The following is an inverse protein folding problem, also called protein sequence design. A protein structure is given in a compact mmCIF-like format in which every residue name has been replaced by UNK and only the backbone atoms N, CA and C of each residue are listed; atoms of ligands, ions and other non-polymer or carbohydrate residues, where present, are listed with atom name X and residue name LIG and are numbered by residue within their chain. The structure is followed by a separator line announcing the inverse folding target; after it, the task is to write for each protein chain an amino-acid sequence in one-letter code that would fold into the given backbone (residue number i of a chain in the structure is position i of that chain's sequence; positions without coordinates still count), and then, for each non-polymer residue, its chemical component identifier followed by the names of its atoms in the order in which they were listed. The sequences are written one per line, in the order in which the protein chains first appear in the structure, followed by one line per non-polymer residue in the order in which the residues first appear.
data_IF_604918672202
#
_entry.id   IF_604918672202
#
_cell.length_a   1.000
_cell.length_b   1.000
_cell.length_c   1.000
_cell.angle_alpha   90.00
_cell.angle_beta   90.00
_cell.angle_gamma   90.00
#
_symmetry.space_group_name_H-M   'P 1'
#
loop_
_entity.id
_entity.type
_entity.pdbx_description
1 polymer ?
#
# COMPACT_ATOMS: atom_id res chain seq x y z
N UNK A 1 -7.19 -8.75 12.54
CA UNK A 1 -7.14 -7.03 13.31
C UNK A 1 -8.01 -6.94 14.10
N UNK A 2 -7.31 -6.02 14.88
CA UNK A 2 -8.38 -5.42 15.83
C UNK A 2 -7.53 -3.63 16.30
N UNK A 3 -8.35 -2.79 17.01
CA UNK A 3 -7.63 -1.28 16.99
C UNK A 3 -7.81 -1.31 18.20
N UNK A 4 -6.74 0.05 18.92
CA UNK A 4 -7.19 0.37 20.23
C UNK A 4 -6.68 1.90 20.31
N UNK A 5 -7.48 2.71 21.30
CA UNK A 5 -6.80 4.03 21.44
C UNK A 5 -5.68 4.03 22.39
N UNK A 6 -5.64 3.18 23.04
CA UNK A 6 -4.57 2.50 23.95
C UNK A 6 -3.60 1.07 24.32
N UNK A 7 -1.93 1.41 24.16
CA UNK A 7 -1.17 -0.02 23.51
C UNK A 7 -1.51 -1.26 24.42
N UNK A 8 -2.19 -0.86 25.49
CA UNK A 8 -2.65 -2.30 26.25
C UNK A 8 -4.03 -2.95 26.00
N UNK A 9 -4.47 -1.79 25.08
CA UNK A 9 -5.90 -2.66 24.27
C UNK A 9 -7.17 -1.88 25.58
N UNK A 10 -8.64 -2.50 25.21
CA UNK A 10 -8.95 -3.49 24.62
C UNK A 10 -8.40 -3.27 23.24
N UNK A 11 -8.61 -4.54 22.18
CA UNK A 11 -7.96 -4.40 20.82
C UNK A 11 -9.61 -4.76 20.20
N UNK A 12 -10.42 -3.76 19.95
CA UNK A 12 -12.04 -4.52 19.11
C UNK A 12 -11.72 -4.42 17.58
N UNK A 13 -11.89 -5.51 17.13
CA UNK A 13 -12.18 -5.63 15.85
C UNK A 13 -13.32 -4.75 14.92
N UNK A 14 -13.94 -4.30 13.63
CA UNK A 14 -14.80 -3.65 12.84
C UNK A 14 -15.95 -3.62 13.44
N UNK A 15 -16.25 -5.06 14.00
CA UNK A 15 -17.62 -5.02 14.54
C UNK A 15 -17.88 -4.84 16.17
N UNK A 16 -16.94 -4.23 16.38
CA UNK A 16 -16.55 -3.38 18.20
C UNK A 16 -16.27 -5.06 19.07
N UNK A 17 -16.16 -6.27 18.76
CA UNK A 17 -15.84 -7.38 19.44
C UNK A 17 -14.45 -7.17 19.98
N UNK A 18 -14.41 -7.38 21.56
CA UNK A 18 -13.03 -7.81 22.06
C UNK A 18 -12.30 -9.04 21.45
N UNK A 19 -10.95 -8.72 20.43
CA UNK A 19 -10.09 -9.88 20.27
C UNK A 19 -9.42 -10.99 21.29
N UNK A 20 -9.73 -10.20 23.04
CA UNK A 20 -9.10 -10.99 23.95
C UNK A 20 -10.19 -11.81 24.63
N UNK A 21 -11.26 -11.31 23.94
CA UNK A 21 -12.43 -12.44 24.98
C UNK A 21 -13.53 -13.28 23.87
N UNK A 22 -13.93 -14.01 24.22
CA UNK A 22 -14.86 -15.18 23.02
C UNK A 22 -15.98 -14.71 23.70
N UNK A 23 -16.75 -14.25 22.23
CA UNK A 23 -17.85 -14.40 22.10
C UNK A 23 -18.92 -15.67 23.19
N UNK A 24 -20.12 -15.42 24.00
CA UNK A 24 -20.50 -16.39 25.19
C UNK A 24 -21.45 -16.91 24.09
N UNK A 25 -21.92 -16.91 23.06
CA UNK A 25 -23.23 -17.37 22.20
C UNK A 25 -22.09 -18.61 21.39
N UNK A 26 -21.57 -17.76 20.70
CA UNK A 26 -20.53 -18.71 19.53
C UNK A 26 -19.50 -18.65 19.59
N UNK A 27 -18.61 -18.79 20.69
CA UNK A 27 -17.45 -19.07 21.07
C UNK A 27 -16.39 -18.82 19.78
N UNK A 28 -16.91 -18.05 19.58
CA UNK A 28 -15.79 -17.25 18.39
C UNK A 28 -14.75 -16.14 19.23
N UNK A 29 -13.57 -16.16 18.53
CA UNK A 29 -12.65 -15.15 18.93
C UNK A 29 -13.24 -13.72 18.05
N UNK A 30 -12.64 -11.99 18.67
CA UNK A 30 -13.25 -10.98 17.81
C UNK A 30 -11.61 -11.05 16.81
N UNK A 31 -12.08 -10.46 15.58
CA UNK A 31 -11.10 -9.77 14.79
C UNK A 31 -11.48 -9.82 13.21
N UNK A 32 -11.00 -8.96 12.45
CA UNK A 32 -11.38 -9.02 11.04
C UNK A 32 -10.15 -8.97 10.12
N UNK A 33 -10.63 -9.96 9.44
CA UNK A 33 -9.45 -9.65 7.97
C UNK A 33 -9.41 -9.18 7.57
N UNK A 34 -7.59 -8.98 7.74
CA UNK A 34 -6.90 -7.95 6.61
C UNK A 34 -6.32 -7.93 5.85
N UNK A 35 -5.74 -9.27 5.32
CA UNK A 35 -5.00 -10.24 4.30
C UNK A 35 -5.37 -11.61 4.10
N UNK A 36 -5.62 -11.74 3.25
CA UNK A 36 -6.32 -13.30 3.01
C UNK A 36 -6.42 -13.65 1.43
N UNK A 37 -5.95 -15.06 1.20
CA UNK A 37 -6.18 -15.78 -0.65
C UNK A 37 -7.93 -15.19 -0.47
N UNK A 38 -8.11 -15.75 -1.79
CA UNK A 38 -9.38 -15.88 -2.56
C UNK A 38 -8.99 -15.81 -4.13
N UNK A 39 -10.32 -16.68 -3.95
CA UNK A 39 -10.07 -17.57 -5.18
C UNK A 39 -10.82 -16.24 -6.28
N UNK A 40 -11.97 -15.20 -5.88
CA UNK A 40 -12.21 -14.16 -6.83
C UNK A 40 -12.02 -13.03 -6.04
N UNK A 41 -11.26 -12.22 -6.31
CA UNK A 41 -11.47 -10.86 -5.30
C UNK A 41 -12.40 -9.96 -5.94
N UNK A 42 -13.21 -9.63 -5.05
CA UNK A 42 -14.17 -8.51 -5.44
C UNK A 42 -13.47 -7.08 -4.78
N UNK A 43 -14.16 -6.36 -5.54
CA UNK A 43 -13.58 -5.14 -5.17
C UNK A 43 -14.41 -4.70 -4.12
N UNK A 44 -15.43 -4.73 -3.50
CA UNK A 44 -15.38 -4.45 -1.98
C UNK A 44 -15.37 -5.77 -0.95
N UNK A 45 -14.43 -6.40 -1.38
CA UNK A 45 -13.59 -7.15 -0.60
C UNK A 45 -12.08 -6.71 -0.51
N UNK A 46 -11.84 -5.74 0.02
CA UNK A 46 -10.24 -5.21 0.18
C UNK A 46 -9.60 -5.87 1.46
N UNK A 47 -9.63 -7.26 1.78
CA UNK A 47 -9.02 -7.82 2.44
C UNK A 47 -8.40 -9.14 1.55
N UNK A 48 -8.68 -9.34 0.32
CA UNK A 48 -8.90 -10.52 -0.48
C UNK A 48 -7.47 -9.93 -1.71
N UNK A 49 -6.25 -10.92 -1.93
CA UNK A 49 -5.30 -10.57 -2.55
C UNK A 49 -5.09 -11.51 -3.82
N UNK A 50 -6.30 -12.23 -3.70
CA UNK A 50 -6.06 -13.21 -4.85
C UNK A 50 -5.59 -14.56 -4.72
N UNK A 51 -5.58 -16.19 -5.69
CA UNK A 51 -5.41 -16.97 -5.77
C UNK A 51 -4.42 -17.50 -6.10
N UNK A 52 -3.18 -16.76 -6.15
CA UNK A 52 -2.14 -16.77 -6.33
C UNK A 52 -1.43 -17.37 -4.62
N UNK A 53 -1.83 -16.34 -4.07
CA UNK A 53 -1.24 -16.28 -2.62
C UNK A 53 -1.92 -17.63 -1.55
N UNK A 54 -1.28 -17.93 -1.35
CA UNK A 54 -1.44 -19.23 -0.43
C UNK A 54 -0.63 -18.95 1.14
N UNK A 55 -2.06 -18.92 1.80
CA UNK A 55 -1.66 -18.31 3.38
C UNK A 55 -0.62 -17.35 3.89
N UNK A 56 -1.14 -15.68 3.04
CA UNK A 56 -0.53 -14.67 3.27
C UNK A 56 -0.53 -14.50 4.98
N UNK A 57 0.37 -14.19 5.50
CA UNK A 57 0.57 -13.74 6.79
C UNK A 57 1.65 -13.40 7.40
N UNK A 58 2.08 -13.54 8.80
CA UNK A 58 3.31 -12.77 9.33
C UNK A 58 3.58 -11.51 9.46
N UNK A 59 2.62 -10.32 9.46
CA UNK A 59 2.64 -9.13 8.64
C UNK A 59 3.70 -8.21 9.36
N UNK A 60 4.21 -7.12 9.01
CA UNK A 60 5.31 -6.10 9.36
C UNK A 60 4.48 -4.96 8.92
N UNK A 61 4.87 -3.82 9.30
CA UNK A 61 4.35 -2.44 9.31
C UNK A 61 5.46 -1.70 9.21
N UNK A 62 5.28 -0.81 7.93
CA UNK A 62 6.40 0.07 7.81
C UNK A 62 5.83 1.44 7.14
N UNK A 63 6.40 2.66 7.47
CA UNK A 63 6.16 3.89 7.07
C UNK A 63 7.27 4.61 6.79
N UNK A 64 7.26 5.29 5.33
CA UNK A 64 8.05 6.48 4.89
C UNK A 64 7.67 7.76 3.82
N UNK A 65 8.55 8.80 3.84
CA UNK A 65 7.99 9.57 3.24
C UNK A 65 8.56 9.45 1.69
N UNK A 66 8.05 9.05 1.02
CA UNK A 66 8.45 9.07 -0.66
C UNK A 66 9.34 10.69 -1.23
N UNK A 67 9.53 10.70 -2.17
CA UNK A 67 10.53 11.50 -2.81
C UNK A 67 9.35 13.10 -3.73
N UNK A 68 7.87 12.72 -3.64
CA UNK A 68 7.15 13.85 -3.52
C UNK A 68 6.62 14.41 -2.07
N UNK A 69 6.84 14.16 -1.10
CA UNK A 69 6.59 14.04 0.46
C UNK A 69 5.70 13.34 0.95
N UNK A 70 4.93 12.19 -0.16
CA UNK A 70 4.08 11.69 0.60
C UNK A 70 3.73 10.54 1.55
N UNK A 71 3.66 10.59 2.43
CA UNK A 71 3.60 9.44 3.58
C UNK A 71 2.80 8.03 3.31
N UNK A 72 3.55 7.19 3.32
CA UNK A 72 3.12 5.77 2.53
C UNK A 72 3.45 4.81 3.61
N UNK A 73 2.61 4.41 3.73
CA UNK A 73 2.72 2.77 4.52
C UNK A 73 2.53 1.66 3.75
N UNK A 74 3.54 0.31 4.23
CA UNK A 74 3.50 -0.56 3.28
C UNK A 74 3.62 -1.63 4.64
N UNK A 75 2.38 -2.44 4.49
CA UNK A 75 2.80 -4.24 4.71
C UNK A 75 3.82 -4.87 4.12
N UNK A 76 4.47 -6.09 4.88
CA UNK A 76 5.00 -6.90 4.37
C UNK A 76 4.34 -8.10 4.84
N UNK A 77 4.28 -9.23 4.14
CA UNK A 77 3.85 -10.56 4.21
C UNK A 77 4.66 -11.72 3.94
N UNK A 78 4.72 -12.82 4.67
CA UNK A 78 5.41 -14.10 4.06
C UNK A 78 3.82 -14.59 2.91
N UNK A 79 3.96 -15.70 1.88
CA UNK A 79 3.39 -16.33 1.67
C UNK A 79 3.61 -17.62 0.82
N UNK A 80 2.97 -18.56 0.26
CA UNK A 80 3.50 -19.50 -0.90
C UNK A 80 2.46 -19.34 -1.83
N UNK A 81 3.34 -19.64 -3.28
CA UNK A 81 3.21 -18.81 -4.36
C UNK A 81 2.22 -20.40 -5.62
N UNK A 82 1.07 -19.93 -5.64
CA UNK A 82 0.41 -20.80 -6.28
C UNK A 82 1.01 -21.41 -7.69
N UNK A 83 1.44 -20.75 -8.48
CA UNK A 83 1.95 -20.83 -9.74
C UNK A 83 3.65 -21.09 -9.73
N UNK A 84 4.41 -20.95 -8.69
CA UNK A 84 5.74 -21.62 -8.24
C UNK A 84 5.69 -23.17 -7.10
N UNK A 85 4.26 -23.55 -7.52
CA UNK A 85 4.21 -25.30 -7.06
C UNK A 85 4.29 -24.69 -5.12
N UNK A 86 3.99 -23.85 -4.72
CA UNK A 86 3.64 -23.68 -3.67
C UNK A 86 5.29 -22.93 -2.55
N UNK A 87 6.31 -22.68 -3.83
CA UNK A 87 7.52 -21.76 -3.22
C UNK A 87 7.38 -21.03 -1.89
N UNK A 88 7.99 -20.82 -0.60
CA UNK A 88 7.96 -19.52 -0.12
C UNK A 88 8.42 -18.46 -0.28
N UNK A 89 7.74 -17.14 -0.55
CA UNK A 89 8.08 -15.99 -0.70
C UNK A 89 7.46 -14.71 -0.04
N UNK A 90 8.28 -13.35 0.09
CA UNK A 90 7.85 -12.49 0.65
C UNK A 90 7.43 -11.52 -0.02
N UNK A 91 6.27 -10.44 0.08
CA UNK A 91 5.23 -9.80 -0.69
C UNK A 91 5.45 -8.45 0.04
N UNK A 92 5.12 -7.57 -0.58
CA UNK A 92 5.09 -6.43 -0.06
C UNK A 92 3.61 -5.67 -0.91
N UNK A 93 2.59 -4.55 -0.01
CA UNK A 93 1.36 -4.15 -0.38
C UNK A 93 1.52 -2.83 0.41
N UNK A 94 0.76 -1.96 -0.29
CA UNK A 94 0.64 -0.07 0.13
C UNK A 94 -0.93 -0.59 1.33
N UNK A 95 -0.39 0.04 1.67
CA UNK A 95 -2.11 0.17 2.81
C UNK A 95 -2.71 1.48 2.74
N UNK A 96 -3.85 1.03 2.73
CA UNK A 96 -4.70 2.24 2.83
C UNK A 96 -6.02 2.73 3.69
N UNK A 97 -6.38 3.40 3.91
CA UNK A 97 -7.71 3.13 4.98
C UNK A 97 -9.10 3.78 4.19
N UNK A 98 -10.07 3.12 4.84
CA UNK A 98 -10.98 3.21 4.25
C UNK A 98 -11.61 4.54 5.14
N UNK A 99 -13.04 4.70 4.94
CA UNK A 99 -13.86 5.80 5.34
C UNK A 99 -14.16 5.85 6.98
N UNK A 100 -13.93 4.49 7.54
CA UNK A 100 -14.13 4.31 8.93
C UNK A 100 -13.07 4.22 9.44
N UNK A 101 -12.14 4.52 8.88
CA UNK A 101 -10.06 4.12 9.24
C UNK A 101 -9.84 2.90 9.33
N UNK A 102 -10.22 1.89 8.79
CA UNK A 102 -9.79 0.30 9.07
C UNK A 102 -8.70 0.23 7.71
N UNK A 103 -7.81 -0.50 8.06
CA UNK A 103 -6.70 -0.12 6.65
C UNK A 103 -6.89 -1.64 6.09
N UNK A 104 -6.48 -1.49 4.85
CA UNK A 104 -6.58 -2.78 3.92
C UNK A 104 -5.93 -2.09 2.49
N UNK A 105 -5.45 -3.33 2.12
CA UNK A 105 -3.93 -3.66 1.13
C UNK A 105 -5.01 -3.07 -0.12
N UNK A 106 -3.85 -2.70 -1.21
CA UNK A 106 -3.76 -2.89 -2.83
C UNK A 106 -4.88 -4.06 -3.42
N UNK A 107 -5.09 -4.32 -4.76
CA UNK A 107 -4.70 -5.14 -5.38
C UNK A 107 -3.50 -5.37 -5.88
N UNK A 108 -2.86 -4.54 -5.80
CA UNK A 108 -1.78 -4.42 -6.58
C UNK A 108 0.01 -5.19 -5.63
N UNK A 109 0.92 -5.64 -6.01
CA UNK A 109 1.88 -6.12 -5.57
C UNK A 109 2.60 -4.64 -5.50
N UNK A 110 2.98 -4.27 -4.56
CA UNK A 110 4.55 -3.66 -4.64
C UNK A 110 5.57 -3.88 -4.61
N UNK A 111 6.17 -3.02 -6.10
CA UNK A 111 7.31 -3.64 -6.31
C UNK A 111 8.53 -2.83 -5.41
N UNK A 112 9.99 -3.02 -4.38
CA UNK A 112 10.70 -2.51 -3.90
C UNK A 112 11.27 -1.39 -4.89
N UNK A 113 11.59 -1.77 -6.40
CA UNK A 113 11.74 -0.81 -7.06
C UNK A 113 11.21 0.70 -6.95
N UNK A 114 10.11 0.58 -6.40
CA UNK A 114 9.32 2.34 -6.53
C UNK A 114 10.06 2.99 -5.71
N UNK A 115 10.57 2.64 -4.45
CA UNK A 115 11.37 2.99 -3.75
C UNK A 115 13.04 3.81 -3.94
N UNK A 116 13.60 2.42 -4.88
CA UNK A 116 15.14 3.38 -5.20
C UNK A 116 14.86 4.10 -6.46
N UNK A 117 14.43 3.82 -7.90
CA UNK A 117 14.45 4.19 -9.19
C UNK A 117 13.78 5.89 -9.00
N UNK A 118 13.25 5.94 -7.41
CA UNK A 118 13.39 7.77 -7.22
C UNK A 118 14.37 8.32 -6.52
N UNK A 119 15.30 7.41 -5.90
CA UNK A 119 16.78 7.70 -5.46
C UNK A 119 17.55 8.08 -7.02
N UNK A 120 17.77 7.20 -7.63
CA UNK A 120 18.78 7.42 -8.33
C UNK A 120 18.42 8.39 -10.05
N UNK A 121 17.17 8.65 -10.06
CA UNK A 121 16.53 9.66 -11.07
C UNK A 121 17.12 11.47 -10.95
N UNK A 122 17.29 11.72 -9.16
CA UNK A 122 17.97 12.89 -8.10
C UNK A 122 19.69 12.69 -8.96
N UNK A 123 20.00 11.77 -9.19
CA UNK A 123 21.63 11.48 -9.38
C UNK A 123 22.19 12.14 -10.46
N UNK A 124 21.11 12.20 -12.03
CA UNK A 124 21.52 12.09 -13.24
C UNK A 124 21.33 13.66 -13.46
N UNK A 125 20.71 14.68 -12.64
CA UNK A 125 20.33 15.90 -13.46
C UNK A 125 21.69 17.35 -12.95
N UNK A 126 22.87 16.75 -12.39
CA UNK A 126 23.96 17.86 -12.76
C UNK A 126 25.15 17.36 -13.31
N UNK A 127 25.61 17.82 -14.31
CA UNK A 127 26.76 18.51 -15.06
C UNK A 127 27.40 16.94 -15.89
N UNK A 128 26.74 17.12 -17.29
CA UNK A 128 27.38 16.49 -18.25
C UNK A 128 26.94 18.10 -19.26
N UNK A 129 27.79 19.11 -18.96
CA UNK A 129 28.06 20.37 -20.09
C UNK A 129 29.66 19.41 -20.71
N UNK A 130 28.99 18.59 -21.62
CA UNK A 130 30.29 18.37 -22.65
C UNK A 130 30.29 19.44 -23.91
N UNK A 131 30.88 20.31 -24.25
CA UNK A 131 31.36 20.55 -25.84
C UNK A 131 30.68 20.75 -26.78
N UNK A 132 30.81 22.26 -26.99
CA UNK A 132 31.12 22.73 -28.61
C UNK A 132 30.42 22.13 -29.71
N UNK A 133 29.32 22.27 -30.56
CA UNK A 133 29.83 22.68 -31.90
C UNK A 133 28.32 23.06 -32.61
N UNK A 134 28.48 24.02 -32.97
CA UNK A 134 27.39 25.18 -34.26
C UNK A 134 26.96 23.92 -35.45
N UNK A 135 25.64 23.71 -35.50
CA UNK A 135 24.58 23.88 -37.22
C UNK A 135 23.74 23.69 -36.98
N UNK A 136 22.73 25.15 -37.50
CA UNK A 136 21.24 25.07 -37.41
C UNK A 136 20.85 23.88 -38.75
N UNK A 137 19.48 23.68 -38.55
CA UNK A 137 17.84 23.44 -39.73
C UNK A 137 16.89 23.37 -38.86
N UNK A 138 16.03 24.11 -39.81
CA UNK A 138 14.53 24.20 -39.22
C UNK A 138 13.74 22.74 -39.32
N UNK A 139 12.98 22.64 -38.80
CA UNK A 139 11.65 22.23 -39.07
C UNK A 139 10.28 21.66 -37.80
N UNK A 140 9.52 22.25 -38.12
CA UNK A 140 8.13 22.64 -36.77
C UNK A 140 7.97 20.95 -35.91
N UNK A 141 7.63 20.89 -34.68
CA UNK A 141 7.25 20.63 -33.48
C UNK A 141 6.04 20.95 -33.56
N UNK A 142 4.79 20.24 -34.08
CA UNK A 142 3.43 20.10 -32.58
C UNK A 142 3.62 18.96 -31.64
N UNK A 143 3.92 19.55 -30.25
CA UNK A 143 3.89 18.48 -29.75
C UNK A 143 2.27 18.39 -28.84
N UNK A 144 2.09 17.68 -28.33
CA UNK A 144 0.59 17.03 -27.60
C UNK A 144 1.05 16.80 -26.87
N UNK A 145 0.98 18.15 -25.29
CA UNK A 145 1.04 17.82 -24.78
C UNK A 145 -0.14 16.88 -23.93
N UNK A 146 0.38 15.88 -22.84
CA UNK A 146 -1.52 15.44 -22.52
C UNK A 146 -1.01 16.10 -20.73
N UNK A 147 -1.45 16.85 -20.40
CA UNK A 147 -2.00 17.01 -19.05
C UNK A 147 -2.57 16.49 -18.23
N UNK A 148 -1.60 15.81 -17.59
CA UNK A 148 -2.14 14.56 -16.49
C UNK A 148 -2.28 15.77 -15.35
N UNK A 149 -4.18 15.84 -15.44
CA UNK A 149 -4.34 16.83 -14.04
C UNK A 149 -4.31 16.15 -12.61
N UNK A 150 -3.46 16.06 -12.35
CA UNK A 150 -3.47 15.38 -10.94
C UNK A 150 -4.40 16.20 -10.46
N UNK A 151 -5.53 15.94 -9.91
CA UNK A 151 -6.50 16.33 -8.76
C UNK A 151 -5.90 15.22 -7.82
N UNK A 152 -5.26 15.82 -6.91
CA UNK A 152 -5.05 15.22 -5.65
C UNK A 152 -6.18 15.55 -4.73
N UNK A 153 -7.41 14.41 -4.57
CA UNK A 153 -8.54 15.38 -3.98
C UNK A 153 -8.06 15.81 -2.00
N UNK A 154 -7.96 16.94 -2.07
CA UNK A 154 -7.94 17.08 -0.61
C UNK A 154 -8.81 16.23 0.38
N UNK A 155 -9.81 15.26 0.20
CA UNK A 155 -10.55 14.86 0.76
C UNK A 155 -9.68 13.36 1.02
N UNK A 156 -8.94 12.94 0.40
CA UNK A 156 -7.80 11.66 1.21
C UNK A 156 -6.77 12.09 1.81
N UNK A 157 -5.98 13.44 1.80
CA UNK A 157 -4.73 13.63 2.47
C UNK A 157 -5.62 13.69 4.04
N UNK A 158 -6.76 14.16 4.07
CA UNK A 158 -7.28 14.81 5.74
C UNK A 158 -7.73 13.51 5.99
N UNK A 159 -8.38 12.35 5.73
CA UNK A 159 -9.31 11.39 5.86
C UNK A 159 -7.76 10.25 5.86
N UNK A 160 -6.30 10.23 5.40
CA UNK A 160 -5.43 9.26 5.58
C UNK A 160 -5.05 9.97 7.24
N UNK A 161 -4.62 11.58 7.37
CA UNK A 161 -4.35 12.33 8.75
C UNK A 161 -5.19 12.07 9.88
N UNK A 162 -6.39 11.92 9.63
CA UNK A 162 -7.20 11.58 10.70
C UNK A 162 -6.95 10.60 10.96
N UNK A 163 -7.26 9.21 9.93
CA UNK A 163 -6.85 7.46 10.75
C UNK A 163 -5.62 7.24 11.29
N UNK A 164 -4.33 8.11 11.03
CA UNK A 164 -3.17 7.88 11.09
C UNK A 164 -3.03 8.12 12.84
N UNK A 165 -3.42 8.87 13.58
CA UNK A 165 -3.49 9.23 14.85
C UNK A 165 -4.24 8.24 16.05
N UNK A 166 -3.73 6.89 15.26
CA UNK A 166 -5.19 5.44 16.19
C UNK A 166 -3.92 4.55 15.75
N UNK A 167 -2.91 4.77 15.50
CA UNK A 167 -0.99 3.56 15.68
C UNK A 167 -0.62 4.42 16.89
#
# INVERSE_FOLDING_TARGET
MGRSTNPFGPYLDKNGMDMAVLDSTTQNPGGSYFLRSALNVSASDKSAIGSRYIGPGHVAFFEYTDAVGEHVMIVTFHFYDATQAGGAYLGARRVFFDSTCWPYVDGQTWEVSNLFDMATTSTSASTSASSSATVSSTTGMASSSRSACAILSIQSLILALSCSKWF
#
